data_IF_641886152699
#
_entry.id   IF_641886152699
#
_cell.length_a   1.000
_cell.length_b   1.000
_cell.length_c   1.000
_cell.angle_alpha   90.00
_cell.angle_beta   90.00
_cell.angle_gamma   90.00
#
_symmetry.space_group_name_H-M   'P 1'
#
loop_
_entity.id
_entity.type
_entity.pdbx_description
1 polymer ?
#
# COMPACT_ATOMS: atom_id res chain seq x y z
N UNK A 1 5.14 -0.17 28.50
CA UNK A 1 5.07 -0.11 27.07
C UNK A 1 3.97 0.76 26.40
N UNK A 2 3.89 2.00 26.72
CA UNK A 2 2.26 3.03 25.90
C UNK A 2 2.83 2.72 25.01
N UNK A 3 1.86 2.12 24.56
CA UNK A 3 1.04 1.70 23.01
C UNK A 3 0.86 3.23 22.96
N UNK A 4 1.59 3.97 21.73
CA UNK A 4 0.95 5.43 21.32
C UNK A 4 0.40 4.89 20.02
N UNK A 5 -1.04 5.06 19.55
CA UNK A 5 -1.72 4.96 18.94
C UNK A 5 -1.54 6.00 17.95
N UNK A 6 -0.91 6.29 16.94
CA UNK A 6 -0.57 7.45 15.62
C UNK A 6 -2.04 7.72 15.55
N UNK A 7 -2.45 8.82 15.74
CA UNK A 7 -3.94 9.00 14.97
C UNK A 7 -4.04 8.84 13.92
N UNK A 8 -5.29 8.10 13.67
CA UNK A 8 -5.99 8.12 12.16
C UNK A 8 -6.46 8.96 11.93
N UNK A 9 -6.35 9.24 9.90
CA UNK A 9 -6.65 10.33 9.74
C UNK A 9 -8.56 9.68 8.48
N UNK A 10 -9.04 10.86 8.42
CA UNK A 10 -9.95 10.37 7.57
C UNK A 10 -9.39 10.34 6.06
N UNK A 11 -9.60 9.28 5.30
CA UNK A 11 -9.55 9.50 3.95
C UNK A 11 -10.54 9.26 3.33
N UNK A 12 -10.40 9.94 2.04
CA UNK A 12 -11.28 9.46 0.86
C UNK A 12 -10.86 9.60 -0.37
N UNK A 13 -11.63 9.34 -1.35
CA UNK A 13 -11.09 8.68 -2.84
C UNK A 13 -10.23 9.80 -3.73
N UNK A 14 -10.47 11.24 -3.60
CA UNK A 14 -9.96 12.49 -4.00
C UNK A 14 -8.63 12.37 -3.48
N UNK A 15 -8.19 11.76 -2.15
CA UNK A 15 -6.98 11.61 -1.71
C UNK A 15 -5.73 11.21 -2.12
N UNK A 16 -6.41 9.50 -3.43
CA UNK A 16 -5.71 8.97 -4.08
C UNK A 16 -4.67 9.76 -4.71
N UNK A 17 -3.26 9.53 -5.01
CA UNK A 17 -2.10 10.37 -6.15
C UNK A 17 -2.32 9.55 -7.44
N UNK A 18 -2.73 10.35 -8.47
CA UNK A 18 -3.34 10.15 -9.76
C UNK A 18 -1.20 10.15 -10.11
N UNK A 19 -1.58 9.14 -11.10
CA UNK A 19 -0.06 9.36 -11.94
C UNK A 19 -0.03 9.21 -13.19
N UNK A 20 0.77 9.37 -14.05
CA UNK A 20 0.82 8.58 -15.34
C UNK A 20 2.17 7.65 -15.85
N UNK A 21 2.03 7.16 -16.87
CA UNK A 21 2.85 6.10 -16.78
C UNK A 21 3.79 6.60 -18.90
N UNK A 22 4.92 6.03 -18.52
CA UNK A 22 5.79 6.20 -20.14
C UNK A 22 5.02 5.69 -21.34
N UNK A 23 5.26 4.17 -20.68
CA UNK A 23 4.31 2.93 -21.54
C UNK A 23 2.95 2.26 -20.89
N UNK A 24 2.66 1.41 -21.29
CA UNK A 24 1.26 0.50 -20.61
C UNK A 24 1.90 -0.23 -20.07
N UNK A 25 3.36 -0.94 -20.55
CA UNK A 25 3.88 -2.28 -20.09
C UNK A 25 5.07 -1.71 -18.57
N UNK A 26 4.96 -0.51 -18.38
CA UNK A 26 5.57 0.42 -17.53
C UNK A 26 4.51 -0.01 -15.82
N UNK A 27 3.52 -0.39 -16.25
CA UNK A 27 2.60 -0.84 -15.37
C UNK A 27 2.91 -1.81 -14.38
N UNK A 28 3.48 -3.24 -15.48
CA UNK A 28 3.75 -4.00 -14.78
C UNK A 28 5.79 -4.04 -13.93
N UNK A 29 6.59 -3.19 -14.73
CA UNK A 29 7.66 -2.52 -13.96
C UNK A 29 7.08 -1.87 -12.80
N UNK A 30 6.45 -0.53 -12.47
CA UNK A 30 5.92 -0.28 -11.47
C UNK A 30 5.46 -1.13 -10.46
N UNK A 31 4.84 -1.98 -10.63
CA UNK A 31 3.83 -2.87 -9.83
C UNK A 31 5.36 -4.16 -9.47
N UNK A 32 6.00 -4.69 -10.12
CA UNK A 32 6.92 -5.48 -9.70
C UNK A 32 8.10 -4.43 -8.48
N UNK A 33 8.34 -3.53 -8.76
CA UNK A 33 8.77 -2.56 -7.90
C UNK A 33 8.83 -2.16 -6.68
N UNK A 34 7.20 -2.08 -6.77
CA UNK A 34 6.44 -2.09 -5.24
C UNK A 34 6.56 -3.09 -4.72
N UNK A 35 6.65 -3.85 -5.20
CA UNK A 35 6.83 -5.32 -3.65
C UNK A 35 8.55 -5.08 -3.26
N UNK A 36 9.11 -4.88 -3.34
CA UNK A 36 10.21 -4.40 -3.05
C UNK A 36 10.48 -3.51 -2.26
N UNK A 37 9.44 -2.55 -1.63
CA UNK A 37 9.72 -1.54 -1.25
C UNK A 37 8.41 -1.15 -0.07
N UNK A 38 8.48 -0.90 0.89
CA UNK A 38 8.02 -0.75 1.84
C UNK A 38 8.78 -1.42 3.31
N UNK A 39 8.01 -1.29 4.92
CA UNK A 39 8.36 -1.97 5.47
C UNK A 39 9.03 -3.07 6.29
N UNK A 40 10.17 -3.28 6.58
CA UNK A 40 11.14 -4.11 6.62
C UNK A 40 11.36 -4.82 8.38
N UNK A 41 11.08 -6.01 8.48
CA UNK A 41 11.85 -6.98 9.30
C UNK A 41 12.51 -7.19 9.40
N UNK A 42 13.76 -6.73 10.15
CA UNK A 42 15.25 -7.20 9.74
C UNK A 42 15.30 -8.58 10.25
N UNK A 43 14.57 -9.17 12.20
CA UNK A 43 14.62 -9.74 12.70
C UNK A 43 13.99 -11.56 11.25
N UNK A 44 13.07 -11.52 11.05
CA UNK A 44 12.63 -12.18 10.20
C UNK A 44 12.70 -11.97 8.28
N UNK A 45 13.74 -11.09 8.31
CA UNK A 45 14.29 -10.64 7.00
C UNK A 45 13.09 -10.62 5.68
N UNK A 46 11.96 -9.72 6.31
CA UNK A 46 10.67 -9.77 5.28
C UNK A 46 10.31 -8.45 5.17
N UNK A 47 9.98 -7.74 4.31
CA UNK A 47 9.45 -6.34 3.79
C UNK A 47 8.53 -7.07 3.40
N UNK A 48 7.44 -5.94 4.16
CA UNK A 48 5.77 -5.74 4.03
C UNK A 48 5.81 -4.74 2.75
N UNK A 49 5.08 -4.56 1.63
CA UNK A 49 4.77 -4.24 0.66
C UNK A 49 3.87 -2.39 0.82
N UNK A 50 4.25 -1.50 0.96
CA UNK A 50 3.35 -0.33 1.86
C UNK A 50 2.09 0.19 0.54
N UNK A 51 2.83 0.25 -0.75
CA UNK A 51 2.03 0.26 -1.83
C UNK A 51 2.24 -0.01 -2.82
N UNK A 52 0.81 0.72 -3.93
CA UNK A 52 0.20 -0.67 -4.92
C UNK A 52 0.16 0.38 -5.83
N UNK A 53 -0.15 -0.07 -7.19
CA UNK A 53 -0.48 0.79 -8.65
C UNK A 53 -1.73 0.24 -8.77
N UNK A 54 -2.80 1.16 -9.00
CA UNK A 54 -4.33 1.09 -8.86
C UNK A 54 -4.55 1.32 -10.41
N UNK A 55 -5.14 0.42 -11.44
CA UNK A 55 -5.80 1.22 -12.58
C UNK A 55 -7.15 1.00 -12.56
N UNK A 56 -7.81 2.44 -12.61
CA UNK A 56 -9.10 2.74 -12.37
C UNK A 56 -9.57 3.37 -13.43
N UNK A 57 -10.60 3.14 -14.06
CA UNK A 57 -11.23 3.73 -15.30
C UNK A 57 -10.14 4.80 -16.05
N UNK A 58 -9.24 3.81 -16.57
CA UNK A 58 -8.33 4.75 -17.63
C UNK A 58 -7.18 5.51 -17.14
N UNK A 59 -7.11 5.57 -15.51
CA UNK A 59 -5.88 6.34 -14.67
C UNK A 59 -4.63 5.22 -13.83
N UNK A 60 -4.18 5.81 -13.49
CA UNK A 60 -2.95 4.78 -12.85
C UNK A 60 -3.05 5.70 -11.63
N UNK A 61 -3.08 5.25 -10.19
CA UNK A 61 -2.72 5.80 -8.89
C UNK A 61 -1.57 4.57 -8.34
N UNK A 62 -0.92 5.49 -7.23
CA UNK A 62 -0.14 4.90 -6.65
C UNK A 62 -1.39 5.28 -4.95
N UNK A 63 -1.50 4.31 -4.26
CA UNK A 63 -2.31 4.17 -3.31
C UNK A 63 -1.29 3.19 -1.87
N UNK A 64 -1.89 3.69 -1.05
CA UNK A 64 -1.16 2.58 0.38
C UNK A 64 -2.37 1.48 0.78
N UNK A 65 -1.50 -0.03 1.23
CA UNK A 65 -2.80 -1.00 1.31
C UNK A 65 -3.85 -0.81 2.12
N UNK A 66 -3.47 0.49 2.77
CA UNK A 66 -4.52 0.89 3.95
C UNK A 66 -5.95 1.03 3.12
N UNK A 67 -5.85 2.58 2.27
CA UNK A 67 -6.43 3.23 1.48
C UNK A 67 -7.41 2.02 0.99
N UNK A 68 -6.59 0.67 0.26
CA UNK A 68 -7.03 -0.26 -0.77
C UNK A 68 -8.34 -0.89 0.54
N UNK A 69 -7.89 -1.11 2.23
CA UNK A 69 -9.24 -1.28 2.54
C UNK A 69 -10.33 -0.21 2.75
N UNK A 70 -10.52 0.45 2.68
CA UNK A 70 -11.17 1.79 2.91
C UNK A 70 -11.82 2.28 1.26
N UNK A 71 -11.10 2.00 0.65
CA UNK A 71 -12.22 1.60 -0.59
C UNK A 71 -12.58 0.29 -1.05
N UNK A 72 -12.26 -1.03 -0.25
CA UNK A 72 -13.34 -2.21 -0.13
C UNK A 72 -14.82 -1.62 1.38
N UNK A 73 -15.11 -0.31 2.01
CA UNK A 73 -15.54 0.09 2.41
C UNK A 73 -14.80 -1.00 4.21
N UNK A 74 -14.01 -1.36 4.16
CA UNK A 74 -13.24 -1.56 5.54
C UNK A 74 -12.74 -0.92 6.75
N UNK A 75 -12.51 -0.90 7.74
CA UNK A 75 -11.78 0.29 8.92
C UNK A 75 -10.40 -0.06 8.21
N UNK A 76 -9.91 0.87 7.79
CA UNK A 76 -8.75 1.38 7.44
C UNK A 76 -7.88 1.97 8.93
N UNK A 77 -7.10 1.45 9.47
CA UNK A 77 -6.65 2.31 10.32
C UNK A 77 -5.27 2.96 10.14
N UNK A 78 -5.65 4.23 8.99
CA UNK A 78 -4.94 4.90 8.73
C UNK A 78 -4.25 5.75 9.08
N UNK A 79 -2.81 6.25 9.28
CA UNK A 79 -2.49 7.41 10.18
C UNK A 79 -1.49 8.08 9.14
N UNK A 80 -0.98 9.30 9.55
CA UNK A 80 0.07 10.11 9.09
C UNK A 80 1.12 10.04 8.40
N UNK A 81 1.65 8.79 9.39
CA UNK A 81 2.46 8.34 9.11
C UNK A 81 2.71 7.40 7.36
N UNK A 82 1.66 6.57 7.61
CA UNK A 82 1.30 5.82 6.37
C UNK A 82 1.19 6.85 5.18
N UNK A 83 0.61 7.47 5.26
CA UNK A 83 0.76 8.94 3.97
C UNK A 83 2.03 9.36 3.75
N UNK A 84 3.07 9.68 4.82
CA UNK A 84 4.14 10.09 4.37
C UNK A 84 5.06 9.52 4.00
N UNK A 85 5.17 7.89 4.30
CA UNK A 85 5.35 6.63 3.57
C UNK A 85 5.32 6.37 2.37
N UNK A 86 3.61 6.67 1.51
CA UNK A 86 3.02 6.23 0.75
C UNK A 86 3.91 7.67 -0.29
N UNK A 87 3.59 9.23 0.23
CA UNK A 87 4.56 10.11 -0.23
C UNK A 87 6.25 10.03 -0.38
N UNK A 88 7.07 9.31 -0.17
CA UNK A 88 8.30 9.16 -0.29
C UNK A 88 8.37 8.09 -0.89
N UNK A 89 7.31 7.08 -1.27
CA UNK A 89 7.55 6.04 -2.43
C UNK A 89 7.24 6.38 -3.48
N UNK A 90 5.93 7.09 -3.75
CA UNK A 90 5.87 8.19 -5.29
C UNK A 90 7.15 9.00 -5.16
N UNK A 91 7.51 9.72 -4.19
CA UNK A 91 8.86 10.51 -4.75
C UNK A 91 9.60 9.72 -5.39
N UNK A 92 10.85 8.60 -4.19
CA UNK A 92 11.32 8.14 -5.20
C UNK A 92 10.89 7.00 -6.15
N UNK A 93 9.67 6.77 -6.80
CA UNK A 93 9.42 6.10 -8.19
C UNK A 93 9.33 7.50 -9.29
N UNK A 94 9.07 9.00 -8.62
CA UNK A 94 8.98 9.43 -10.12
C UNK A 94 10.88 10.06 -10.14
N UNK A 95 11.30 10.17 -9.25
CA UNK A 95 12.97 10.37 -9.20
C UNK A 95 13.54 9.51 -10.16
N UNK A 96 13.28 8.22 -10.01
CA UNK A 96 13.53 7.03 -10.81
C UNK A 96 13.38 7.09 -12.15
N UNK A 97 12.33 8.20 -12.43
CA UNK A 97 11.97 8.18 -13.91
C UNK A 97 10.74 7.44 -14.48
N UNK A 98 9.88 6.32 -13.17
CA UNK A 98 8.85 5.17 -13.27
C UNK A 98 7.68 5.76 -13.64
N UNK A 99 7.77 7.08 -12.83
CA UNK A 99 5.67 7.73 -12.87
C UNK A 99 5.97 9.13 -13.37
N UNK A 100 5.11 9.37 -13.41
CA UNK A 100 4.89 11.14 -13.61
C UNK A 100 3.85 11.53 -12.99
N UNK A 101 3.94 12.46 -11.71
CA UNK A 101 3.02 12.83 -11.22
C UNK A 101 2.22 14.13 -11.40
N UNK A 102 0.92 13.27 -11.42
CA UNK A 102 -0.28 14.44 -12.21
C UNK A 102 -0.71 15.92 -11.21
N UNK A 103 -0.55 15.67 -10.14
CA UNK A 103 -0.16 16.81 -8.81
C UNK A 103 0.15 16.50 -8.07
N UNK A 104 1.54 17.51 -8.24
CA UNK A 104 2.62 17.57 -7.12
C UNK A 104 2.50 18.06 -5.76
N UNK A 105 1.62 18.94 -5.93
CA UNK A 105 1.05 19.81 -4.47
C UNK A 105 0.56 19.00 -3.44
N UNK A 106 0.09 17.68 -4.05
CA UNK A 106 -0.72 16.55 -2.81
C UNK A 106 0.51 15.80 -2.39
N UNK A 107 1.81 15.82 -2.79
CA UNK A 107 2.80 15.36 -2.29
C UNK A 107 3.32 16.18 -1.03
N UNK A 108 2.96 16.39 0.20
CA UNK A 108 3.44 17.16 1.34
C UNK A 108 4.14 16.27 2.38
N UNK A 109 4.88 16.24 3.20
CA UNK A 109 5.28 15.95 4.34
C UNK A 109 5.51 14.64 4.09
N UNK A 110 7.35 14.19 3.57
CA UNK A 110 7.42 12.82 3.43
C UNK A 110 7.89 12.23 4.38
N UNK A 111 8.02 10.82 4.95
CA UNK A 111 8.78 10.34 5.60
C UNK A 111 9.98 9.93 5.14
N UNK A 112 10.96 10.09 6.48
CA UNK A 112 12.53 9.77 6.35
C UNK A 112 12.39 8.56 5.89
N UNK A 113 13.48 8.35 5.19
CA UNK A 113 14.04 6.95 3.86
C UNK A 113 14.80 6.49 5.06
N UNK A 114 14.82 6.26 6.17
CA UNK A 114 15.67 5.13 7.30
C UNK A 114 14.39 4.42 7.94
N UNK A 115 12.86 4.50 7.61
CA UNK A 115 11.55 4.37 7.47
C UNK A 115 11.12 3.51 6.77
N UNK A 116 11.46 3.54 5.19
CA UNK A 116 11.34 2.57 4.10
C UNK A 116 12.43 2.04 4.05
N UNK A 117 12.23 0.70 3.32
CA UNK A 117 13.45 -0.26 2.53
C UNK A 117 13.31 0.07 1.39
N UNK A 118 14.27 -0.07 0.58
CA UNK A 118 14.09 -0.46 -0.73
C UNK A 118 14.69 -1.54 -1.38
N UNK A 119 14.58 -2.81 -1.77
CA UNK A 119 15.24 -3.74 -1.86
C UNK A 119 16.24 -3.45 -3.28
N UNK A 120 17.41 -3.68 -4.22
CA UNK A 120 17.33 -3.94 -5.11
C UNK A 120 17.16 -5.41 -5.85
N UNK A 121 16.89 -5.84 -7.01
CA UNK A 121 16.62 -7.04 -7.10
C UNK A 121 17.58 -7.78 -7.06
N UNK A 122 18.84 -7.80 -6.96
CA UNK A 122 19.76 -8.56 -6.64
C UNK A 122 19.60 -9.47 -5.31
N UNK A 123 18.80 -8.61 -4.90
CA UNK A 123 18.57 -8.98 -2.96
C UNK A 123 17.43 -9.34 -2.54
N UNK A 124 16.67 -9.26 -3.74
CA UNK A 124 15.19 -9.67 -3.19
C UNK A 124 15.07 -10.87 -3.18
N UNK A 125 16.38 -12.09 -3.27
CA UNK A 125 16.01 -13.41 -3.03
C UNK A 125 15.97 -13.62 -1.92
N UNK A 126 16.72 -12.95 -0.48
CA UNK A 126 17.17 -12.72 0.50
C UNK A 126 15.85 -12.73 1.96
N UNK A 127 14.92 -11.93 0.86
CA UNK A 127 13.97 -11.78 1.59
C UNK A 127 12.76 -12.01 1.42
N UNK A 128 11.44 -12.14 2.18
CA UNK A 128 10.36 -12.41 1.95
C UNK A 128 9.50 -11.46 1.81
N UNK A 129 9.11 -11.20 0.26
CA UNK A 129 8.01 -9.86 -0.26
C UNK A 129 6.49 -10.40 0.41
N UNK A 130 6.52 -9.83 1.40
CA UNK A 130 5.04 -10.06 1.82
C UNK A 130 3.67 -9.12 1.43
N UNK A 131 3.07 -9.02 0.84
CA UNK A 131 1.89 -8.14 0.33
C UNK A 131 0.59 -8.54 1.38
N UNK A 132 0.54 -7.20 2.05
CA UNK A 132 -0.93 -6.98 2.86
C UNK A 132 -2.51 -6.87 2.23
N UNK A 133 -2.09 -6.57 1.07
CA UNK A 133 -3.18 -6.76 -0.15
C UNK A 133 -3.16 -7.05 -1.28
N UNK A 134 -4.19 -7.68 -1.50
CA UNK A 134 -4.25 -8.80 -2.94
C UNK A 134 -5.26 -7.79 -3.53
N UNK A 135 -5.02 -7.22 -4.91
CA UNK A 135 -5.86 -6.58 -5.69
C UNK A 135 -6.31 -7.69 -6.64
N UNK A 136 -7.65 -7.56 -6.82
CA UNK A 136 -8.65 -8.88 -7.27
C UNK A 136 -8.85 -9.72 -6.93
N UNK A 137 -8.84 -10.26 -5.58
CA UNK A 137 -8.86 -11.51 -4.92
C UNK A 137 -10.59 -11.28 -5.00
N UNK A 138 -11.31 -11.86 -5.37
CA UNK A 138 -13.08 -12.06 -5.19
C UNK A 138 -13.47 -12.43 -4.01
N UNK A 139 -13.85 -11.97 -3.15
CA UNK A 139 -14.66 -12.24 -1.92
C UNK A 139 -15.11 -13.30 -1.62
N UNK A 140 -14.10 -14.65 -0.83
CA UNK A 140 -14.73 -15.60 -0.59
C UNK A 140 -16.46 -15.26 0.55
N UNK A 141 -17.37 -15.67 0.21
CA UNK A 141 -18.60 -14.88 1.17
C UNK A 141 -17.94 -16.29 2.14
N UNK A 142 -17.39 -15.64 3.31
CA UNK A 142 -17.68 -16.55 4.36
C UNK A 142 -19.05 -16.64 4.71
N UNK A 143 -19.06 -18.03 4.53
CA UNK A 143 -20.83 -18.22 5.11
C UNK A 143 -20.91 -18.60 6.66
N UNK A 144 -21.29 -17.28 7.54
CA UNK A 144 -21.43 -17.62 8.69
C UNK A 144 -22.05 -18.96 9.21
N UNK A 145 -21.85 -19.56 9.52
CA UNK A 145 -22.89 -20.79 10.15
C UNK A 145 -23.47 -20.30 10.89
N UNK A 146 -24.74 -20.40 10.96
CA UNK A 146 -25.66 -19.91 12.44
C UNK A 146 -25.73 -20.82 13.40
N UNK A 147 -25.02 -20.58 14.48
CA UNK A 147 -24.77 -21.02 15.63
C UNK A 147 -25.99 -21.67 16.55
N UNK A 148 -25.97 -23.00 16.21
CA UNK A 148 -27.43 -23.81 16.81
C UNK A 148 -27.69 -23.28 18.65
N UNK A 149 -28.55 -22.48 18.53
CA UNK A 149 -29.14 -22.31 19.74
C UNK A 149 -29.79 -23.81 20.64
N UNK A 150 -28.88 -24.58 21.52
CA UNK A 150 -29.24 -25.90 22.10
C UNK A 150 -30.27 -25.23 23.13
N UNK A 151 -31.62 -25.33 22.88
CA UNK A 151 -32.70 -25.46 23.92
C UNK A 151 -32.10 -25.86 24.96
N UNK A 152 -32.16 -25.77 25.85
CA UNK A 152 -32.33 -26.86 27.26
C UNK A 152 -33.36 -27.25 27.60
N UNK A 153 -33.99 -28.56 28.08
CA UNK A 153 -34.64 -29.44 28.62
C UNK A 153 -34.28 -29.48 30.68
#
# INVERSE_FOLDING_TARGET
>A
MSGFVEPEIEWSQDQMIEVTLNEPDDFLKVRETLTRIGVASRKEKKIYQSCHILHKQGRYYIVHFKELFALDGKSANLSINDVQRRNRIITLLSDWGLITIVNSEMIKDVAPLNQIKVLSFKDKGDWTLETKYNIGKKKKVVQTSPSAFVKAD
#
